data_IF_038676112351
#
_entry.id   IF_038676112351
#
_cell.length_a   1.000
_cell.length_b   1.000
_cell.length_c   1.000
_cell.angle_alpha   90.00
_cell.angle_beta   90.00
_cell.angle_gamma   90.00
#
_symmetry.space_group_name_H-M   'P 1'
#
loop_
_entity.id
_entity.type
_entity.pdbx_description
1 polymer ?
#
# COMPACT_ATOMS: atom_id res chain seq x y z
N UNK A 1 27.39 5.24 32.54
CA UNK A 1 25.82 6.04 32.76
C UNK A 1 25.60 6.17 31.75
N UNK A 2 25.59 7.04 30.47
CA UNK A 2 24.47 7.46 29.61
C UNK A 2 24.38 6.39 29.19
N UNK A 3 25.38 5.44 28.00
CA UNK A 3 24.77 4.25 27.07
C UNK A 3 23.81 3.04 27.96
N UNK A 4 23.59 2.90 29.11
CA UNK A 4 22.49 2.23 29.22
C UNK A 4 21.80 2.67 29.56
N UNK A 5 21.57 3.96 29.82
CA UNK A 5 19.62 4.98 29.34
C UNK A 5 19.66 5.12 27.96
N UNK A 6 20.55 5.04 27.59
CA UNK A 6 20.16 5.13 25.37
C UNK A 6 19.83 3.54 25.03
N UNK A 7 20.57 2.88 25.68
CA UNK A 7 20.19 1.38 25.13
C UNK A 7 18.53 0.87 25.91
N UNK A 8 18.40 1.13 27.07
CA UNK A 8 17.28 1.08 27.44
C UNK A 8 15.94 1.74 26.81
N UNK A 9 16.40 3.56 26.67
CA UNK A 9 15.33 4.04 25.52
C UNK A 9 15.12 3.69 24.42
N UNK A 10 16.19 2.93 23.35
CA UNK A 10 16.05 2.36 22.16
C UNK A 10 15.66 1.32 22.03
N UNK A 11 15.91 0.61 23.56
CA UNK A 11 15.01 -0.80 23.99
C UNK A 11 13.55 -0.69 23.81
N UNK A 12 13.14 0.75 24.97
CA UNK A 12 11.74 0.58 24.65
C UNK A 12 10.84 1.35 23.44
N UNK A 13 11.66 2.33 23.01
CA UNK A 13 11.32 2.37 21.49
C UNK A 13 11.11 1.21 20.21
N UNK A 14 11.70 0.70 20.51
CA UNK A 14 11.94 -0.42 19.38
C UNK A 14 10.95 -1.39 19.21
N UNK A 15 10.56 -1.73 21.10
CA UNK A 15 9.64 -2.61 21.59
C UNK A 15 8.05 -2.14 21.49
N UNK A 16 8.10 -0.81 21.92
CA UNK A 16 6.82 0.14 21.33
C UNK A 16 6.05 0.16 20.10
N UNK A 17 7.12 0.45 19.20
CA UNK A 17 7.26 0.35 17.65
C UNK A 17 6.82 -1.44 17.06
N UNK A 18 7.60 -2.11 17.53
CA UNK A 18 6.94 -3.28 16.99
C UNK A 18 5.25 -3.61 17.69
N UNK A 19 5.24 -3.72 18.97
CA UNK A 19 3.57 -3.72 19.47
C UNK A 19 2.31 -2.65 18.41
N UNK A 20 3.06 -1.66 18.13
CA UNK A 20 2.48 -0.52 17.64
C UNK A 20 1.82 -1.19 15.82
N UNK A 21 2.80 -1.76 15.33
CA UNK A 21 2.99 -2.33 14.56
C UNK A 21 2.24 -3.35 14.15
N UNK A 22 2.07 -4.64 15.45
CA UNK A 22 1.35 -5.67 15.32
C UNK A 22 -0.21 -5.43 15.57
N UNK A 23 -0.62 -4.12 16.70
CA UNK A 23 -1.75 -3.96 16.55
C UNK A 23 -2.48 -3.51 15.44
N UNK A 24 -1.81 -2.84 14.89
CA UNK A 24 -2.16 -1.58 13.53
C UNK A 24 -2.70 -3.25 12.53
N UNK A 25 -1.75 -4.00 12.36
CA UNK A 25 -2.01 -5.48 11.31
C UNK A 25 -3.02 -5.86 11.53
N UNK A 26 -3.56 -6.39 12.87
CA UNK A 26 -4.45 -7.04 13.59
C UNK A 26 -5.90 -6.66 13.23
N UNK A 27 -5.51 -5.18 13.43
CA UNK A 27 -7.03 -4.23 13.18
C UNK A 27 -7.23 -3.94 11.71
N UNK A 28 -6.16 -3.67 10.46
CA UNK A 28 -6.09 -3.84 9.38
C UNK A 28 -7.00 -5.27 8.63
N UNK A 29 -6.40 -6.35 9.60
CA UNK A 29 -6.64 -7.80 8.99
C UNK A 29 -8.47 -8.19 9.29
N UNK A 30 -9.12 -7.61 10.56
CA UNK A 30 -10.22 -7.53 11.09
C UNK A 30 -10.89 -6.70 9.74
N UNK A 31 -10.89 -5.51 9.35
CA UNK A 31 -11.27 -4.69 8.63
C UNK A 31 -11.52 -5.53 7.16
N UNK A 32 -10.38 -6.32 6.79
CA UNK A 32 -10.00 -6.95 5.42
C UNK A 32 -11.04 -8.28 5.56
N UNK A 33 -11.15 -8.42 6.69
CA UNK A 33 -11.72 -9.88 7.21
C UNK A 33 -14.06 -9.46 6.74
N UNK A 34 -14.12 -8.31 7.67
CA UNK A 34 -15.34 -8.09 7.65
C UNK A 34 -15.70 -7.23 6.28
N UNK A 35 -14.91 -6.44 5.79
CA UNK A 35 -15.38 -6.10 4.37
C UNK A 35 -15.60 -7.25 2.87
N UNK A 36 -14.36 -8.05 3.14
CA UNK A 36 -14.57 -9.47 2.47
C UNK A 36 -15.74 -10.22 2.75
N UNK A 37 -16.61 -10.43 3.81
CA UNK A 37 -17.75 -11.32 4.45
C UNK A 37 -18.46 -10.76 3.76
N UNK A 38 -18.96 -9.04 3.60
CA UNK A 38 -19.97 -8.30 3.05
C UNK A 38 -19.79 -8.10 1.64
N UNK A 39 -19.30 -8.57 0.90
CA UNK A 39 -19.04 -8.54 -0.46
C UNK A 39 -19.50 -9.38 -0.98
N UNK A 40 -20.52 -9.30 -1.76
CA UNK A 40 -21.15 -10.31 -2.92
C UNK A 40 -20.42 -10.78 -3.94
N UNK A 41 -19.99 -11.27 -3.45
CA UNK A 41 -19.28 -12.35 -4.57
C UNK A 41 -19.74 -13.59 -5.13
N UNK A 42 -19.23 -13.56 -6.16
CA UNK A 42 -20.11 -15.07 -6.96
C UNK A 42 -19.65 -16.40 -6.12
N UNK A 43 -20.83 -17.33 -5.98
CA UNK A 43 -20.30 -18.38 -5.28
C UNK A 43 -19.25 -19.37 -5.79
N UNK A 44 -18.73 -19.53 -7.02
CA UNK A 44 -17.65 -20.50 -7.46
C UNK A 44 -16.73 -20.06 -7.70
N UNK A 45 -16.30 -18.89 -7.46
CA UNK A 45 -15.14 -17.96 -7.15
C UNK A 45 -14.58 -18.56 -6.51
N UNK A 46 -13.13 -18.98 -6.98
CA UNK A 46 -12.17 -19.00 -5.68
C UNK A 46 -11.24 -17.98 -4.63
N UNK A 47 -10.53 -17.86 -3.60
CA UNK A 47 -9.87 -16.69 -3.39
C UNK A 47 -8.77 -16.17 -4.14
N UNK A 48 -7.56 -17.06 -4.31
CA UNK A 48 -6.74 -17.37 -5.04
C UNK A 48 -6.35 -16.90 -6.58
N UNK A 49 -7.47 -17.58 -7.19
CA UNK A 49 -7.03 -18.34 -8.85
C UNK A 49 -6.36 -16.33 -10.00
N UNK A 50 -5.22 -16.86 -10.26
CA UNK A 50 -4.64 -15.91 -10.92
C UNK A 50 -5.43 -15.38 -11.86
N UNK A 51 -5.37 -13.73 -12.22
CA UNK A 51 -6.28 -13.04 -12.72
C UNK A 51 -6.21 -13.93 -13.96
N UNK A 52 -7.49 -13.97 -14.81
CA UNK A 52 -7.46 -14.59 -16.41
C UNK A 52 -6.91 -13.44 -17.32
N UNK A 53 -6.06 -13.37 -18.14
CA UNK A 53 -5.35 -11.83 -18.81
C UNK A 53 -6.80 -11.67 -19.50
N UNK A 54 -7.53 -12.21 -20.17
CA UNK A 54 -8.69 -11.64 -20.89
C UNK A 54 -9.98 -11.24 -20.47
N UNK A 55 -10.28 -11.56 -19.06
CA UNK A 55 -11.25 -10.78 -18.04
C UNK A 55 -11.10 -10.76 -16.46
N UNK A 56 -10.62 -9.60 -16.44
CA UNK A 56 -9.81 -9.45 -15.14
C UNK A 56 -11.31 -9.85 -14.04
N UNK A 57 -12.49 -10.09 -14.46
CA UNK A 57 -13.47 -10.64 -13.18
C UNK A 57 -13.79 -12.13 -13.58
N UNK A 58 -12.73 -12.92 -14.53
CA UNK A 58 -12.78 -14.09 -14.19
C UNK A 58 -11.79 -15.00 -13.24
N UNK A 59 -11.07 -13.79 -12.42
CA UNK A 59 -9.93 -13.90 -11.51
C UNK A 59 -10.88 -14.84 -10.41
N UNK A 60 -9.61 -14.53 -9.00
CA UNK A 60 -9.83 -15.06 -7.50
C UNK A 60 -10.62 -13.53 -7.28
N UNK A 61 -11.24 -14.00 -6.21
CA UNK A 61 -12.02 -13.00 -5.10
C UNK A 61 -11.34 -11.69 -5.00
N UNK A 62 -9.91 -11.81 -4.99
CA UNK A 62 -8.60 -10.32 -4.55
C UNK A 62 -8.73 -9.82 -5.78
N UNK A 63 -8.84 -10.03 -7.19
CA UNK A 63 -8.39 -9.51 -8.78
C UNK A 63 -9.97 -9.07 -8.58
N UNK A 64 -11.11 -9.68 -8.44
CA UNK A 64 -12.44 -9.01 -8.92
C UNK A 64 -12.98 -7.32 -8.41
N UNK A 65 -13.15 -6.66 -9.67
CA UNK A 65 -13.16 -5.17 -9.78
C UNK A 65 -13.65 -4.06 -8.32
N UNK A 66 -14.58 -5.17 -8.15
CA UNK A 66 -15.22 -4.71 -6.65
C UNK A 66 -14.81 -5.14 -5.36
N UNK A 67 -13.85 -5.50 -5.74
CA UNK A 67 -12.58 -5.73 -4.17
C UNK A 67 -11.91 -4.77 -4.51
N UNK A 68 -11.06 -4.72 -5.84
CA UNK A 68 -10.06 -3.64 -5.85
C UNK A 68 -10.33 -2.43 -6.08
N UNK A 69 -11.44 -1.81 -6.15
CA UNK A 69 -11.74 -0.66 -5.99
C UNK A 69 -12.23 -0.21 -4.90
N UNK A 70 -12.30 -0.50 -3.98
CA UNK A 70 -12.95 -0.53 -2.30
C UNK A 70 -11.95 -0.90 -1.51
N UNK A 71 -11.83 -2.46 -1.26
CA UNK A 71 -11.51 -3.04 -0.37
C UNK A 71 -9.69 -3.07 -0.22
N UNK A 72 -9.11 -4.06 -1.38
CA UNK A 72 -8.01 -4.04 -1.18
C UNK A 72 -7.23 -3.96 -2.80
N UNK A 73 -6.21 -3.02 -3.38
CA UNK A 73 -5.59 -3.00 -4.34
C UNK A 73 -4.19 -3.14 -3.89
N UNK A 74 -3.53 -4.03 -4.76
CA UNK A 74 -2.00 -4.00 -4.73
C UNK A 74 -1.38 -2.98 -5.27
N UNK A 75 -1.39 -2.35 -6.33
CA UNK A 75 -1.18 -1.31 -7.27
C UNK A 75 -0.73 -0.07 -6.33
N UNK A 76 -1.43 0.22 -4.74
CA UNK A 76 -1.70 1.07 -4.12
C UNK A 76 -0.43 0.52 -2.86
N UNK A 77 0.25 -0.88 -3.23
CA UNK A 77 1.20 -0.93 -2.31
C UNK A 77 2.51 -0.24 -2.34
N UNK A 78 2.46 0.26 -3.62
CA UNK A 78 3.89 1.13 -3.64
C UNK A 78 3.53 2.51 -4.43
N UNK A 79 4.27 3.37 -3.92
CA UNK A 79 3.56 4.60 -3.91
C UNK A 79 4.99 5.37 -4.13
N UNK A 80 5.08 6.34 -5.84
CA UNK A 80 6.49 7.10 -6.65
C UNK A 80 6.03 8.31 -5.38
N UNK A 81 6.83 9.03 -4.53
CA UNK A 81 6.62 9.87 -4.02
C UNK A 81 7.19 11.15 -4.22
N UNK A 82 8.36 10.86 -5.60
CA UNK A 82 8.44 12.04 -6.63
C UNK A 82 7.55 13.01 -7.15
N UNK A 83 6.69 11.65 -8.02
CA UNK A 83 5.14 11.92 -8.79
C UNK A 83 5.00 13.07 -7.89
N UNK A 84 3.71 12.17 -6.64
CA UNK A 84 3.27 12.45 -5.91
C UNK A 84 3.63 14.20 -4.95
N UNK A 85 4.42 14.43 -4.76
CA UNK A 85 5.16 15.92 -4.25
C UNK A 85 5.36 16.49 -6.06
N UNK A 86 5.55 16.26 -6.73
CA UNK A 86 5.70 16.97 -8.18
C UNK A 86 4.37 17.64 -8.73
N UNK A 87 3.06 16.95 -8.04
CA UNK A 87 1.95 17.65 -8.46
C UNK A 87 1.89 19.23 -8.49
N UNK A 88 0.99 19.84 -9.38
CA UNK A 88 0.34 20.95 -8.51
C UNK A 88 -0.25 21.31 -7.51
N UNK A 89 0.15 21.85 -6.60
CA UNK A 89 -0.39 22.10 -5.12
C UNK A 89 -0.85 23.28 -5.39
N UNK A 90 -1.99 23.63 -4.60
CA UNK A 90 -2.89 25.19 -4.22
C UNK A 90 -1.65 25.29 -2.66
N UNK A 91 -1.47 26.69 -2.67
CA UNK A 91 -0.32 27.41 -1.68
C UNK A 91 -0.56 27.24 -0.32
N UNK A 92 -2.39 27.10 -0.17
CA UNK A 92 -2.56 26.97 1.16
C UNK A 92 -3.11 25.88 1.65
N UNK A 93 -2.56 24.79 1.11
CA UNK A 93 -2.48 23.08 1.03
C UNK A 93 -1.98 22.19 0.55
N UNK A 94 -0.28 22.78 1.32
CA UNK A 94 0.77 21.45 1.77
C UNK A 94 0.93 19.97 0.50
N UNK A 95 1.21 20.19 0.12
CA UNK A 95 1.49 18.58 -0.31
C UNK A 95 1.52 17.09 0.88
N UNK A 96 0.75 16.52 1.03
CA UNK A 96 0.88 16.08 2.17
C UNK A 96 0.17 14.69 2.08
N UNK A 97 0.75 13.16 1.94
CA UNK A 97 0.59 11.95 1.38
C UNK A 97 -0.35 11.63 2.07
N UNK A 98 -0.48 11.14 3.73
CA UNK A 98 -1.87 11.10 4.60
C UNK A 98 -3.12 11.87 4.41
N UNK A 99 -3.34 13.28 3.68
CA UNK A 99 -4.20 13.90 3.84
C UNK A 99 -4.70 13.64 2.23
N UNK A 100 -3.72 13.44 1.79
CA UNK A 100 -4.20 13.72 -0.03
C UNK A 100 -4.50 12.68 -0.81
N UNK A 101 -3.37 11.41 -0.49
CA UNK A 101 -3.27 10.20 -1.27
C UNK A 101 -3.75 9.05 -0.77
N UNK A 102 -3.80 9.17 0.92
CA UNK A 102 -4.35 7.94 1.71
C UNK A 102 -5.86 7.82 1.60
N UNK A 103 -6.60 9.23 1.49
CA UNK A 103 -8.25 9.08 1.36
C UNK A 103 -8.69 8.31 -0.06
N UNK A 104 -7.27 8.40 -0.94
CA UNK A 104 -8.08 8.07 -2.55
C UNK A 104 -7.58 6.33 -2.50
N UNK A 105 -7.56 5.93 -1.50
CA UNK A 105 -6.95 4.35 -1.83
C UNK A 105 -7.84 3.13 -1.13
N UNK A 106 -7.98 2.22 -1.59
CA UNK A 106 -9.14 1.27 -0.99
C UNK A 106 -8.78 0.95 0.69
N UNK A 107 -9.99 0.41 1.40
CA UNK A 107 -10.17 0.53 2.89
C UNK A 107 -8.62 0.02 3.40
N UNK A 108 -8.42 -1.09 2.87
CA UNK A 108 -7.31 -1.96 3.34
C UNK A 108 -5.96 -1.11 3.72
N UNK A 109 -5.77 -0.60 2.49
CA UNK A 109 -4.47 -0.07 1.70
C UNK A 109 -5.00 1.15 2.65
N UNK A 110 -5.41 1.95 3.10
CA UNK A 110 -5.68 3.22 4.06
C UNK A 110 -5.36 2.78 5.12
N UNK A 111 -5.82 1.55 6.02
CA UNK A 111 -4.92 1.40 7.05
C UNK A 111 -3.37 0.57 6.98
N UNK A 112 -3.14 -0.13 5.86
CA UNK A 112 -1.46 -0.27 5.84
C UNK A 112 -0.58 1.19 5.17
N UNK A 113 -1.24 1.78 4.77
CA UNK A 113 -0.22 3.08 4.78
C UNK A 113 0.30 3.58 5.84
N UNK A 114 0.27 3.40 7.14
CA UNK A 114 0.85 3.69 8.64
C UNK A 114 1.60 2.64 8.76
N UNK A 115 1.56 1.52 8.00
CA UNK A 115 2.80 0.28 8.11
C UNK A 115 3.81 0.56 6.59
N UNK A 116 3.60 1.31 5.62
CA UNK A 116 4.31 1.17 4.50
C UNK A 116 6.12 2.19 5.34
N UNK A 117 6.86 1.34 4.39
CA UNK A 117 8.41 2.07 4.67
C UNK A 117 8.69 3.27 3.59
N UNK A 118 9.31 4.56 3.76
CA UNK A 118 9.87 5.37 2.76
C UNK A 118 11.33 4.46 2.49
N UNK A 119 11.29 4.63 1.03
CA UNK A 119 12.59 3.79 0.89
C UNK A 119 13.14 4.29 -0.22
N UNK A 120 14.23 4.24 -0.80
CA UNK A 120 15.28 5.05 -1.44
C UNK A 120 16.09 4.36 -1.99
N UNK A 121 15.79 3.66 -2.74
CA UNK A 121 17.07 2.48 -3.50
C UNK A 121 17.67 2.93 -4.59
N UNK A 122 18.74 2.55 -4.61
CA UNK A 122 20.14 2.85 -5.09
C UNK A 122 20.21 1.34 -6.19
N UNK A 123 19.50 1.58 -7.46
CA UNK A 123 19.53 0.52 -8.53
C UNK A 123 20.77 0.00 -9.33
N UNK A 124 21.51 1.11 -9.38
CA UNK A 124 22.79 1.25 -10.26
C UNK A 124 24.29 1.27 -8.99
N UNK A 125 24.54 1.40 -7.98
CA UNK A 125 25.36 1.30 -6.72
C UNK A 125 26.10 2.43 -7.33
N UNK A 126 25.25 3.68 -8.14
CA UNK A 126 26.47 4.76 -7.80
C UNK A 126 26.36 5.65 -6.77
N UNK A 127 26.06 5.33 -5.19
CA UNK A 127 25.36 5.95 -4.17
C UNK A 127 24.36 7.04 -3.77
N UNK A 128 23.76 7.24 -5.07
CA UNK A 128 23.00 8.44 -5.52
C UNK A 128 21.37 7.31 -5.30
N UNK A 129 20.23 7.78 -5.29
CA UNK A 129 19.04 7.39 -5.18
C UNK A 129 18.17 7.35 -5.77
N UNK A 130 17.85 6.22 -6.77
CA UNK A 130 17.36 6.61 -8.16
C UNK A 130 15.65 6.56 -8.04
N UNK A 131 14.85 6.14 -6.77
CA UNK A 131 13.79 6.30 -6.15
C UNK A 131 13.44 6.98 -5.19
N UNK A 132 12.38 7.71 -5.69
CA UNK A 132 11.99 8.24 -4.12
C UNK A 132 10.49 7.17 -3.38
N UNK A 133 10.17 6.21 -2.83
CA UNK A 133 9.23 5.47 -2.92
C UNK A 133 8.75 5.49 -1.43
N UNK A 134 7.31 5.21 -1.32
CA UNK A 134 6.87 4.58 -0.13
C UNK A 134 6.14 3.50 -0.66
N UNK A 135 6.66 2.25 -0.05
CA UNK A 135 6.09 0.81 -0.09
C UNK A 135 5.86 0.25 1.17
N UNK A 136 4.91 -0.92 0.94
CA UNK A 136 4.56 -1.32 1.91
C UNK A 136 5.93 -3.07 1.70
N UNK A 137 6.53 -2.80 2.97
CA UNK A 137 7.52 -4.46 3.28
C UNK A 137 7.12 -5.49 2.39
N UNK A 138 8.03 -5.78 1.25
CA UNK A 138 7.85 -7.37 0.72
C UNK A 138 7.11 -6.68 -0.35
N UNK A 139 6.49 -5.52 -0.86
CA UNK A 139 5.69 -5.22 -1.95
C UNK A 139 6.81 -5.16 -3.27
N UNK A 140 6.55 -5.75 -4.59
CA UNK A 140 7.45 -5.61 -6.09
C UNK A 140 7.01 -4.26 -6.31
N UNK A 141 8.23 -3.43 -6.89
CA UNK A 141 8.10 -2.45 -7.17
C UNK A 141 7.94 -2.77 -9.03
N UNK A 142 8.29 -3.76 -9.95
CA UNK A 142 8.04 -3.91 -11.43
C UNK A 142 6.97 -5.58 -11.03
N UNK A 143 6.26 -5.43 -12.31
CA UNK A 143 5.50 -6.49 -12.12
C UNK A 143 5.57 -6.80 -13.53
N UNK A 144 4.92 -8.27 -13.86
CA UNK A 144 5.01 -8.51 -15.32
C UNK A 144 4.06 -9.74 -15.22
N UNK A 145 2.73 -9.64 -15.62
CA UNK A 145 2.44 -8.08 -16.11
C UNK A 145 2.36 -6.99 -14.88
N UNK A 146 1.74 -6.08 -15.36
CA UNK A 146 1.90 -4.34 -14.77
C UNK A 146 0.33 -4.62 -14.15
N UNK A 147 0.07 -3.92 -13.29
CA UNK A 147 -1.39 -3.85 -12.57
C UNK A 147 -2.60 -3.21 -13.13
N UNK A 148 -2.97 -3.58 -14.03
CA UNK A 148 -3.95 -2.50 -14.61
C UNK A 148 -5.21 -1.93 -13.89
N UNK A 149 -5.79 -0.82 -13.76
CA UNK A 149 -7.13 -0.31 -12.69
C UNK A 149 -8.33 -1.59 -12.79
N UNK A 150 -9.15 -1.31 -11.82
CA UNK A 150 -10.22 -1.97 -11.61
C UNK A 150 -11.30 -1.43 -12.55
N UNK A 151 -12.38 -2.08 -13.23
CA UNK A 151 -12.94 -0.88 -14.02
C UNK A 151 -13.74 0.43 -13.72
N UNK A 152 -13.67 1.44 -14.17
CA UNK A 152 -14.34 2.52 -13.74
C UNK A 152 -13.38 3.39 -12.95
N UNK A 153 -12.31 2.51 -12.44
CA UNK A 153 -11.00 3.45 -11.79
C UNK A 153 -9.90 3.71 -12.38
N UNK A 154 -9.49 4.73 -12.24
CA UNK A 154 -8.23 5.40 -12.56
C UNK A 154 -7.28 5.52 -11.89
N UNK A 155 -5.68 4.87 -11.86
CA UNK A 155 -4.94 5.17 -11.20
C UNK A 155 -4.46 6.43 -10.87
N UNK A 156 -4.18 7.16 -10.09
CA UNK A 156 -3.51 8.19 -9.93
C UNK A 156 -1.67 7.73 -10.52
N UNK A 157 -1.25 9.19 -11.25
CA UNK A 157 -0.19 9.05 -11.67
C UNK A 157 1.52 8.54 -11.20
N UNK A 158 0.88 8.97 -9.00
CA UNK A 158 2.14 8.42 -8.18
C UNK A 158 1.58 6.77 -7.87
N UNK A 159 0.89 6.25 -8.12
CA UNK A 159 1.15 4.34 -8.14
C UNK A 159 1.79 3.97 -8.61
N UNK A 160 2.50 3.17 -8.39
CA UNK A 160 3.73 2.20 -9.30
C UNK A 160 2.85 1.38 -9.75
N UNK A 161 2.92 1.37 -11.21
CA UNK A 161 1.56 0.21 -11.85
C UNK A 161 2.86 -0.92 -12.73
#
# INVERSE_FOLDING_TARGET
MALVVYMLLAAILTFGHALYVAQGLQTAADLAAREISRTPLPAVMTFDDPPNPTNEDEGGAIHHSDVRGRIFDEAFLVIDLEAFYSQPHIPEDPPNFFRHAVPQMPLLNQQLATLMIVDRPDFDGDGAADAWLMRYPGALLTRSPPIDPPTGVTYPSWVAT
#
